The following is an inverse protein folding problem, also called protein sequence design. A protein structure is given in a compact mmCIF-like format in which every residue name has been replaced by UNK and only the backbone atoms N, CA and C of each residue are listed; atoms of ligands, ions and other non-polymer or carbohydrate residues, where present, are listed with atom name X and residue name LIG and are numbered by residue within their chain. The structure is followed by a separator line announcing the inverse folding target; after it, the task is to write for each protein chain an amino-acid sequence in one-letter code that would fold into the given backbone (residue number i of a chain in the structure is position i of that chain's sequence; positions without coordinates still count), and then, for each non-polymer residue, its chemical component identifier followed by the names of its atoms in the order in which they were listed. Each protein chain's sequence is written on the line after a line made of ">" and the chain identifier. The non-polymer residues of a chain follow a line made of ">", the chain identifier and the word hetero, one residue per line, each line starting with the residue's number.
data_IF_732819057935
#
_entry.id   IF_732819057935
#
_cell.length_a   1.000
_cell.length_b   1.000
_cell.length_c   1.000
_cell.angle_alpha   90.00
_cell.angle_beta   90.00
_cell.angle_gamma   90.00
#
_symmetry.space_group_name_H-M   'P 1'
#
loop_
_entity.id
_entity.type
_entity.pdbx_description
1 polymer ?
#
# COMPACT_ATOMS: atom_id res chain seq x y z
N UNK A 1 -8.91 -34.59 33.82
CA UNK A 1 -7.99 -33.39 33.64
C UNK A 1 -7.26 -33.43 32.37
N UNK A 2 -8.22 -33.17 31.24
CA UNK A 2 -7.54 -32.60 29.99
C UNK A 2 -7.49 -31.41 29.73
N UNK A 3 -6.18 -30.54 29.78
CA UNK A 3 -6.35 -29.25 29.30
C UNK A 3 -6.23 -29.17 27.85
N UNK A 4 -7.01 -28.73 26.91
CA UNK A 4 -6.82 -28.64 25.85
C UNK A 4 -5.89 -27.78 25.42
N UNK A 5 -4.90 -28.57 24.63
CA UNK A 5 -3.36 -27.29 24.45
C UNK A 5 -3.99 -26.83 22.89
N UNK A 6 -4.68 -25.63 23.15
CA UNK A 6 -5.44 -25.03 21.66
C UNK A 6 -5.34 -23.39 22.18
N UNK A 7 -4.19 -22.99 22.52
CA UNK A 7 -4.09 -22.07 21.57
C UNK A 7 -3.28 -22.05 20.07
N UNK A 8 -4.00 -22.32 19.18
CA UNK A 8 -3.85 -21.87 18.41
C UNK A 8 -2.37 -21.33 17.84
N UNK A 9 -1.07 -21.69 17.63
CA UNK A 9 -0.46 -19.84 17.14
C UNK A 9 -1.04 -19.67 15.89
N UNK A 10 -1.32 -17.99 16.29
CA UNK A 10 -1.80 -16.87 16.27
C UNK A 10 -0.66 -16.73 14.78
N UNK A 11 -1.99 -17.32 14.10
CA UNK A 11 -1.15 -17.23 12.67
C UNK A 11 -0.87 -15.82 12.64
N UNK A 12 0.07 -15.71 12.15
CA UNK A 12 0.65 -13.79 11.88
C UNK A 12 0.47 -13.91 10.60
N UNK A 13 0.02 -13.31 9.95
CA UNK A 13 -0.65 -13.31 8.14
C UNK A 13 -0.89 -11.84 7.87
N UNK A 14 0.51 -11.39 7.61
CA UNK A 14 0.62 -10.44 6.49
C UNK A 14 0.20 -10.02 5.19
N UNK A 15 0.16 -8.99 4.74
CA UNK A 15 -0.14 -9.12 3.51
C UNK A 15 0.99 -7.85 2.54
N UNK A 16 1.80 -8.78 1.75
CA UNK A 16 2.91 -7.38 0.94
C UNK A 16 2.10 -7.33 -0.49
N UNK A 17 2.24 -6.12 -0.83
CA UNK A 17 1.49 -5.51 -2.12
C UNK A 17 3.13 -4.82 -2.79
N UNK A 18 3.47 -5.35 -4.03
CA UNK A 18 4.70 -4.97 -4.69
C UNK A 18 4.97 -4.24 -5.19
N UNK A 19 5.23 -3.40 -5.89
CA UNK A 19 5.58 -2.56 -6.86
C UNK A 19 5.09 -2.86 -7.90
N UNK A 20 4.46 -2.09 -8.87
CA UNK A 20 4.09 -2.51 -10.13
C UNK A 20 3.07 -1.04 -11.49
N UNK A 21 3.54 0.26 -10.68
CA UNK A 21 3.06 1.06 -11.57
C UNK A 21 1.25 1.06 -11.55
N UNK A 22 0.76 1.23 -12.39
CA UNK A 22 -0.29 1.01 -13.26
C UNK A 22 -1.30 -0.61 -12.88
N UNK A 23 -0.23 -1.50 -12.99
CA UNK A 23 -0.42 -3.23 -12.34
C UNK A 23 -1.02 -3.35 -11.24
N UNK A 24 -1.17 -2.27 -10.22
CA UNK A 24 -1.65 -1.83 -8.95
C UNK A 24 -3.26 -2.21 -9.05
N UNK A 25 -3.40 -2.19 -10.56
CA UNK A 25 -5.27 -2.92 -10.81
C UNK A 25 -5.20 -4.44 -10.75
N UNK A 26 -3.88 -4.93 -10.79
CA UNK A 26 -4.44 -6.74 -10.44
C UNK A 26 -4.30 -7.01 -8.99
N UNK A 27 -3.07 -5.87 -8.54
CA UNK A 27 -3.42 -6.42 -7.13
C UNK A 27 -4.93 -5.94 -6.28
N UNK A 28 -5.53 -5.06 -6.68
CA UNK A 28 -7.05 -4.47 -6.44
C UNK A 28 -7.31 -6.12 -6.79
N UNK A 29 -7.93 -6.37 -8.05
CA UNK A 29 -8.33 -7.38 -8.07
C UNK A 29 -8.68 -8.75 -7.63
N UNK A 30 -6.99 -9.24 -6.91
CA UNK A 30 -6.89 -10.02 -6.44
C UNK A 30 -7.32 -9.96 -5.05
N UNK A 31 -7.09 -8.72 -4.46
CA UNK A 31 -7.91 -8.20 -3.16
C UNK A 31 -9.27 -8.88 -2.71
N UNK A 32 -9.83 -8.36 -4.25
CA UNK A 32 -11.16 -8.61 -4.29
C UNK A 32 -11.15 -9.89 -4.48
N UNK A 33 -11.20 -10.96 -4.74
CA UNK A 33 -11.29 -12.73 -4.60
C UNK A 33 -11.13 -12.86 -3.48
N UNK A 34 -10.06 -12.19 -2.89
CA UNK A 34 -9.73 -12.28 -1.32
C UNK A 34 -10.63 -11.95 -0.36
N UNK A 35 -11.42 -11.16 -0.46
CA UNK A 35 -12.86 -10.95 0.46
C UNK A 35 -14.17 -11.60 -0.55
N UNK A 36 -13.89 -12.26 -1.64
CA UNK A 36 -15.15 -12.82 -2.48
C UNK A 36 -15.17 -14.17 -1.40
N UNK A 37 -13.86 -14.85 -1.18
CA UNK A 37 -13.26 -16.34 -0.47
C UNK A 37 -14.03 -16.08 0.84
N UNK A 38 -13.69 -14.69 1.35
CA UNK A 38 -13.50 -14.91 3.12
C UNK A 38 -14.94 -14.58 3.37
N UNK A 39 -15.44 -14.19 2.05
CA UNK A 39 -17.40 -13.90 2.30
C UNK A 39 -17.57 -13.20 4.00
N UNK A 40 -18.65 -13.17 4.49
CA UNK A 40 -18.93 -12.15 6.07
C UNK A 40 -17.17 -12.13 7.01
N UNK A 41 -16.12 -12.82 7.04
CA UNK A 41 -15.20 -12.61 7.73
C UNK A 41 -13.98 -11.22 6.91
N UNK A 42 -14.31 -10.92 5.63
CA UNK A 42 -13.97 -9.79 5.03
C UNK A 42 -14.42 -8.42 5.14
N UNK A 43 -15.39 -8.64 6.38
CA UNK A 43 -16.22 -7.26 7.25
C UNK A 43 -14.99 -6.45 8.07
N UNK A 44 -14.15 -7.65 8.17
CA UNK A 44 -13.20 -7.19 9.52
C UNK A 44 -11.77 -7.38 8.62
N UNK A 45 -10.69 -6.40 8.79
CA UNK A 45 -9.10 -6.80 7.98
C UNK A 45 -8.80 -8.13 8.75
N UNK A 46 -8.47 -8.73 7.52
CA UNK A 46 -8.53 -10.62 7.76
C UNK A 46 -7.01 -10.87 8.12
N UNK A 47 -6.00 -9.99 7.81
CA UNK A 47 -4.48 -9.77 7.87
C UNK A 47 -4.20 -9.23 9.45
N UNK A 48 -2.80 -9.13 10.08
CA UNK A 48 -2.76 -8.47 11.03
C UNK A 48 -1.60 -7.57 10.93
N UNK A 49 -1.37 -7.44 9.42
CA UNK A 49 -0.53 -6.46 9.01
C UNK A 49 -0.20 -6.68 7.55
N UNK A 50 -0.22 -5.34 6.90
CA UNK A 50 0.01 -4.72 5.64
C UNK A 50 1.25 -3.75 5.24
N UNK A 51 1.75 -4.15 4.29
CA UNK A 51 3.28 -3.41 4.29
C UNK A 51 3.19 -2.96 1.93
N UNK A 52 3.45 -2.13 1.83
CA UNK A 52 3.53 -2.45 0.07
C UNK A 52 4.67 -1.03 -0.11
N UNK A 53 4.50 -1.57 -1.57
CA UNK A 53 5.53 -0.23 -2.42
C UNK A 53 5.14 0.27 -3.45
N UNK A 54 5.58 1.41 -3.64
CA UNK A 54 5.02 2.44 -4.62
C UNK A 54 3.46 2.02 -5.14
N UNK A 55 2.46 2.09 -6.29
CA UNK A 55 1.68 1.60 -6.42
C UNK A 55 0.99 0.56 -5.20
N UNK A 56 2.07 -0.84 -4.97
CA UNK A 56 1.56 -1.48 -3.67
C UNK A 56 0.72 -0.39 -2.53
N UNK A 57 2.01 0.17 -2.12
CA UNK A 57 1.99 1.36 -0.80
C UNK A 57 1.10 2.03 -1.27
N UNK A 58 0.16 2.79 -2.25
CA UNK A 58 -1.12 3.23 -2.17
C UNK A 58 -2.32 2.33 -1.97
N UNK A 59 -2.41 0.93 -2.01
CA UNK A 59 -3.32 0.30 -2.31
C UNK A 59 -3.08 -0.21 -0.38
N UNK A 60 -1.86 -0.64 0.13
CA UNK A 60 -1.58 -1.23 1.19
C UNK A 60 -2.25 0.27 2.54
N UNK A 61 -1.84 1.67 2.04
CA UNK A 61 -2.33 2.31 2.82
C UNK A 61 -3.74 2.86 2.72
N UNK A 62 -4.66 2.48 1.15
CA UNK A 62 -6.40 2.85 1.47
C UNK A 62 -7.00 1.37 2.28
N UNK A 63 -6.18 0.07 2.35
CA UNK A 63 -7.19 -0.94 2.77
C UNK A 63 -6.63 -0.79 4.26
N UNK A 64 -5.90 -0.34 4.62
CA UNK A 64 -5.18 0.07 6.22
C UNK A 64 -5.96 0.98 6.77
N UNK A 65 -6.28 2.34 6.14
CA UNK A 65 -7.46 3.20 6.54
C UNK A 65 -8.85 2.66 6.65
N UNK A 66 -9.24 1.52 6.10
CA UNK A 66 -10.47 1.35 5.83
C UNK A 66 -10.53 0.03 6.82
N UNK A 67 -9.20 -0.45 8.15
CA UNK A 67 -9.40 -1.92 8.58
C UNK A 67 -10.86 -2.04 8.77
N UNK A 68 -11.83 -1.47 9.41
CA UNK A 68 -12.38 -1.70 10.52
C UNK A 68 -13.96 -2.35 8.89
N UNK A 69 -13.73 -1.96 7.81
CA UNK A 69 -14.32 -2.24 6.79
C UNK A 69 -13.71 -2.68 5.33
N UNK A 70 -12.99 -4.28 5.74
CA UNK A 70 -12.18 -4.67 4.34
C UNK A 70 -12.60 -4.64 3.22
N UNK A 71 -13.92 -5.50 3.07
CA UNK A 71 -14.24 -5.38 1.74
C UNK A 71 -14.54 -3.83 1.14
N UNK A 72 -15.18 -3.16 2.31
CA UNK A 72 -15.08 -1.82 1.56
C UNK A 72 -14.07 -0.93 0.68
N UNK A 73 -12.95 -1.43 1.64
CA UNK A 73 -11.63 -0.20 1.31
C UNK A 73 -11.17 -1.44 -0.18
N UNK A 74 -11.79 -2.88 -0.09
CA UNK A 74 -11.20 -3.42 -1.41
C UNK A 74 -11.78 -2.77 -2.77
N UNK A 75 -13.06 -2.73 -2.12
CA UNK A 75 -14.10 -2.07 -3.14
C UNK A 75 -13.86 -0.58 -3.92
N UNK A 76 -12.90 0.34 -2.92
CA UNK A 76 -12.87 1.76 -3.00
C UNK A 76 -11.31 1.55 -3.62
N UNK A 77 -10.59 0.63 -3.40
CA UNK A 77 -9.19 0.09 -4.39
C UNK A 77 -10.02 0.07 -5.91
N UNK A 78 -10.51 -1.11 -6.26
CA UNK A 78 -11.21 -1.30 -7.18
C UNK A 78 -11.46 -0.14 -7.96
N UNK A 79 -12.21 0.41 -7.62
CA UNK A 79 -13.00 1.42 -7.80
C UNK A 79 -11.56 2.67 -8.08
N UNK A 80 -10.52 3.17 -7.35
CA UNK A 80 -9.72 4.09 -7.77
C UNK A 80 -8.97 3.87 -8.81
N UNK A 81 -8.42 2.42 -9.20
CA UNK A 81 -7.72 1.77 -10.38
C UNK A 81 -8.96 1.95 -11.93
N UNK A 82 -10.14 1.31 -11.58
CA UNK A 82 -10.87 1.59 -12.86
C UNK A 82 -11.18 2.88 -13.08
N UNK A 83 -11.19 4.18 -12.13
CA UNK A 83 -11.06 5.37 -12.69
C UNK A 83 -10.38 5.99 -13.10
N UNK A 84 -8.99 5.55 -13.10
CA UNK A 84 -7.91 5.91 -14.00
C UNK A 84 -7.86 5.41 -15.43
N UNK A 85 -8.02 6.90 -16.47
CA UNK A 85 -8.35 6.70 -17.85
C UNK A 85 -6.88 7.09 -17.56
N UNK A 86 -6.59 6.43 -19.25
CA UNK A 86 -4.88 6.77 -19.43
C UNK A 86 -5.15 7.59 -20.21
N UNK A 87 -6.28 8.21 -20.92
CA UNK A 87 -6.17 9.33 -21.31
C UNK A 87 -6.36 11.08 -20.83
N UNK A 88 -6.34 10.79 -18.91
CA UNK A 88 -6.55 12.19 -17.99
C UNK A 88 -4.68 11.68 -17.55
N UNK A 89 -4.22 10.98 -17.97
CA UNK A 89 -3.08 10.54 -16.30
C UNK A 89 -1.62 11.09 -17.26
N UNK A 90 -1.74 10.99 -18.52
CA UNK A 90 -0.70 10.93 -19.24
C UNK A 90 -0.05 12.27 -19.21
N UNK A 91 -0.92 13.37 -19.22
CA UNK A 91 -0.20 14.88 -19.39
C UNK A 91 0.03 15.41 -18.18
N UNK A 92 -0.62 15.11 -16.64
CA UNK A 92 -0.65 15.85 -16.05
C UNK A 92 0.76 15.24 -14.77
N UNK A 93 0.24 14.18 -14.39
CA UNK A 93 0.94 13.02 -13.59
C UNK A 93 2.40 12.91 -13.90
N UNK A 94 2.89 12.56 -15.20
CA UNK A 94 3.95 12.33 -15.82
C UNK A 94 5.24 13.45 -15.58
N UNK A 95 4.70 14.91 -15.65
CA UNK A 95 5.74 15.70 -14.93
C UNK A 95 5.49 15.95 -13.08
N UNK A 96 4.55 15.47 -12.77
CA UNK A 96 4.54 15.18 -11.29
C UNK A 96 5.49 14.42 -10.58
N UNK A 97 4.87 13.00 -11.22
CA UNK A 97 6.16 11.75 -11.13
C UNK A 97 7.32 12.21 -11.57
N UNK A 98 7.18 12.78 -12.51
CA UNK A 98 9.05 13.04 -12.61
C UNK A 98 9.85 13.44 -11.79
N UNK A 99 9.22 14.73 -11.16
CA UNK A 99 9.82 16.08 -10.56
C UNK A 99 9.39 15.09 -9.31
N UNK A 100 8.71 14.16 -8.83
CA UNK A 100 9.10 13.48 -7.30
C UNK A 100 9.93 12.77 -7.57
N UNK A 101 10.47 11.67 -8.50
CA UNK A 101 11.06 11.36 -8.65
C UNK A 101 12.64 11.76 -9.24
N UNK A 102 12.90 12.64 -9.77
CA UNK A 102 13.56 13.51 -9.56
C UNK A 102 14.46 14.54 -8.68
N UNK A 103 13.84 14.66 -7.53
CA UNK A 103 13.54 15.30 -6.25
C UNK A 103 14.28 14.18 -5.34
N UNK A 104 13.68 13.08 -5.34
CA UNK A 104 14.13 12.08 -4.56
C UNK A 104 15.59 11.90 -4.70
N UNK A 105 16.13 11.63 -6.57
CA UNK A 105 17.03 11.05 -7.26
C UNK A 105 18.49 12.32 -6.56
N UNK A 106 17.88 13.46 -6.62
CA UNK A 106 18.74 15.02 -6.16
C UNK A 106 18.87 14.55 -4.42
N UNK A 107 17.72 14.00 -3.78
CA UNK A 107 18.30 13.79 -2.31
C UNK A 107 19.36 12.96 -1.97
N UNK A 108 19.38 11.72 -2.58
CA UNK A 108 20.13 10.38 -2.69
C UNK A 108 21.87 10.65 -3.30
N UNK A 109 21.52 11.45 -4.54
CA UNK A 109 22.91 11.61 -4.88
C UNK A 109 23.38 13.14 -4.39
N UNK A 110 22.60 14.12 -4.09
CA UNK A 110 23.50 15.26 -3.50
C UNK A 110 23.26 15.67 -1.62
N UNK A 111 22.56 14.65 -0.79
CA UNK A 111 22.35 14.88 0.39
C UNK A 111 23.50 14.20 0.94
N UNK A 112 24.57 14.39 0.74
CA UNK A 112 26.09 13.77 1.09
C UNK A 112 26.73 15.36 0.92
N UNK A 113 26.12 16.36 0.45
CA UNK A 113 26.97 17.57 -0.18
C UNK A 113 26.14 18.86 0.39
N UNK A 114 24.81 18.87 1.35
CA UNK A 114 24.40 20.14 1.51
C UNK A 114 24.18 19.98 3.05
N UNK A 115 25.06 19.17 4.11
CA UNK A 115 24.95 19.41 5.34
C UNK A 115 26.47 19.41 5.89
N UNK A 116 26.96 20.22 4.64
CA UNK A 116 28.97 20.63 5.74
C UNK A 116 28.64 22.28 5.61
N UNK A 117 27.82 22.42 6.61
CA UNK A 117 28.31 23.57 7.72
C UNK A 117 27.66 24.11 8.86
N UNK A 118 27.90 23.72 9.65
CA UNK A 118 28.27 24.15 11.36
C UNK A 118 26.77 24.59 11.86
N UNK A 119 26.83 23.54 12.29
CA UNK A 119 25.99 23.85 14.35
C UNK A 119 27.29 24.29 15.05
N UNK A 120 27.11 25.59 15.25
CA UNK A 120 27.78 26.03 16.56
C UNK A 120 26.80 25.83 17.77
N UNK A 121 27.36 24.85 18.59
CA UNK A 121 27.33 24.72 19.87
C UNK A 121 27.76 25.91 20.60
N UNK A 122 27.41 27.16 21.38
CA UNK A 122 27.43 27.83 21.96
C UNK A 122 25.59 28.38 22.91
#
# INVERSE_FOLDING_TARGET
>A
MYSPLTSPLLSHISLVLTGGGSRGAYQAGALRGIAEVLGPSADSFPFSSVCGVSAGAINAAYIASRSHEFREGVAGVCQLWGELKSDEILKDDLVTMVTFAARWARDLTFGGLVHGSRANHL
#
